data_IF_990368616459
#
_entry.id   IF_990368616459
#
_cell.length_a   1.000
_cell.length_b   1.000
_cell.length_c   1.000
_cell.angle_alpha   90.00
_cell.angle_beta   90.00
_cell.angle_gamma   90.00
#
_symmetry.space_group_name_H-M   'P 1'
#
loop_
_entity.id
_entity.type
_entity.pdbx_description
1 polymer ?
#
# COMPACT_ATOMS: atom_id res chain seq x y z
N UNK A 1 7.04 -10.69 27.49
CA UNK A 1 6.68 -10.33 26.77
C UNK A 1 5.44 -10.02 26.54
N UNK A 2 4.73 -8.78 25.70
CA UNK A 2 3.86 -8.80 25.86
C UNK A 2 2.99 -9.04 24.76
N UNK A 3 1.58 -9.16 25.30
CA UNK A 3 0.64 -10.08 24.37
C UNK A 3 0.04 -9.43 23.15
N UNK A 4 0.22 -8.21 23.21
CA UNK A 4 -0.73 -7.34 22.45
C UNK A 4 -0.54 -7.40 21.01
N UNK A 5 -0.18 -8.15 19.89
CA UNK A 5 0.02 -7.77 18.77
C UNK A 5 -0.02 -9.65 18.43
N UNK A 6 -0.36 -10.68 18.63
CA UNK A 6 -0.11 -12.13 18.26
C UNK A 6 -1.64 -12.34 17.93
N UNK A 7 -1.88 -13.17 16.67
CA UNK A 7 -3.22 -13.27 16.13
C UNK A 7 -3.84 -14.66 17.05
N UNK A 8 -4.92 -14.27 17.11
CA UNK A 8 -5.39 -14.97 18.52
C UNK A 8 -5.76 -16.51 17.68
N UNK A 9 -6.16 -16.56 16.89
CA UNK A 9 -5.68 -17.82 15.98
C UNK A 9 -4.62 -18.82 15.52
N UNK A 10 -4.21 -19.34 16.59
CA UNK A 10 -3.20 -20.13 16.08
C UNK A 10 -3.49 -22.00 15.64
N UNK A 11 -4.83 -21.86 15.93
CA UNK A 11 -5.74 -24.25 15.91
C UNK A 11 -6.34 -24.07 14.60
N UNK A 12 -5.65 -25.27 13.92
CA UNK A 12 -6.27 -25.77 12.89
C UNK A 12 -6.95 -25.13 11.64
N UNK A 13 -6.55 -24.90 10.73
CA UNK A 13 -7.07 -24.74 9.41
C UNK A 13 -5.57 -24.98 8.81
N UNK A 14 -5.94 -25.83 7.45
CA UNK A 14 -5.23 -26.32 6.37
C UNK A 14 -4.57 -25.43 5.89
N UNK A 15 -2.47 -25.74 5.92
CA UNK A 15 -1.80 -25.29 4.97
C UNK A 15 -2.38 -24.25 3.98
N UNK A 16 -2.27 -23.16 4.19
CA UNK A 16 -1.73 -21.98 3.04
C UNK A 16 -0.46 -21.49 3.17
N UNK A 17 0.27 -21.75 2.07
CA UNK A 17 1.55 -21.11 2.04
C UNK A 17 2.12 -19.43 2.72
N UNK A 18 2.33 -19.15 3.67
CA UNK A 18 3.01 -18.53 3.70
C UNK A 18 3.44 -18.54 5.31
N UNK A 19 4.72 -18.62 5.86
CA UNK A 19 5.75 -19.49 6.97
C UNK A 19 4.66 -17.58 8.41
N UNK A 20 4.18 -19.11 9.12
CA UNK A 20 3.37 -18.76 10.62
C UNK A 20 4.08 -19.62 11.57
N UNK A 21 5.53 -19.62 11.36
CA UNK A 21 6.42 -20.15 12.50
C UNK A 21 7.51 -19.22 13.29
N UNK A 22 7.72 -19.79 14.53
CA UNK A 22 8.55 -18.62 15.03
C UNK A 22 10.36 -18.49 14.34
N UNK A 23 10.14 -17.24 13.76
CA UNK A 23 11.44 -16.30 13.36
C UNK A 23 12.47 -16.13 13.68
N UNK A 24 13.68 -15.49 13.00
CA UNK A 24 14.88 -15.57 13.84
C UNK A 24 14.88 -14.25 15.02
N UNK A 25 13.47 -13.04 14.33
CA UNK A 25 13.50 -11.85 15.65
C UNK A 25 13.07 -12.33 16.59
N UNK A 26 12.17 -13.04 16.35
CA UNK A 26 11.67 -14.36 18.03
C UNK A 26 12.37 -14.39 19.16
N UNK A 27 13.37 -14.94 18.60
CA UNK A 27 14.60 -15.33 19.32
C UNK A 27 15.62 -14.19 19.92
N UNK A 28 15.90 -13.34 18.82
CA UNK A 28 17.05 -12.46 18.59
C UNK A 28 16.14 -11.08 18.69
N UNK A 29 15.78 -10.87 19.75
CA UNK A 29 14.67 -9.52 19.44
C UNK A 29 15.73 -8.39 19.31
N UNK A 30 17.05 -8.41 19.75
CA UNK A 30 18.10 -7.20 19.56
C UNK A 30 19.01 -7.29 18.50
N UNK A 31 18.57 -8.39 17.48
CA UNK A 31 19.90 -8.20 16.37
C UNK A 31 19.85 -7.25 15.51
N UNK A 32 20.62 -6.79 14.81
CA UNK A 32 20.88 -5.80 14.01
C UNK A 32 19.75 -6.76 12.49
N UNK A 33 18.97 -5.51 12.30
CA UNK A 33 17.59 -5.89 11.13
C UNK A 33 18.77 -5.42 9.56
N UNK A 34 19.27 -6.60 9.18
CA UNK A 34 19.84 -6.03 7.59
C UNK A 34 18.12 -5.87 6.67
N UNK A 35 17.29 -6.67 6.81
CA UNK A 35 16.36 -6.22 5.83
C UNK A 35 15.92 -4.70 4.75
N UNK A 36 15.99 -4.03 5.57
CA UNK A 36 15.99 -2.43 5.43
C UNK A 36 17.08 -2.44 4.39
N UNK A 37 18.13 -3.19 3.98
CA UNK A 37 18.82 -3.05 3.29
C UNK A 37 18.04 -3.50 1.62
N UNK A 38 17.02 -4.18 1.71
CA UNK A 38 16.77 -4.63 0.68
C UNK A 38 15.44 -4.12 0.43
N UNK A 39 14.36 -3.53 0.86
CA UNK A 39 12.65 -2.95 1.10
C UNK A 39 12.32 -2.72 -0.51
N UNK A 40 13.32 -2.63 -1.01
CA UNK A 40 12.55 -1.68 -2.62
C UNK A 40 13.56 -2.72 -3.67
N UNK A 41 13.93 -3.94 -3.96
CA UNK A 41 14.51 -4.70 -5.01
C UNK A 41 13.57 -4.74 -6.16
N UNK A 42 14.52 -4.70 -7.05
CA UNK A 42 14.14 -4.86 -8.35
C UNK A 42 13.24 -5.61 -8.86
N UNK A 43 13.28 -7.04 -8.01
CA UNK A 43 12.35 -8.07 -8.07
C UNK A 43 10.93 -8.20 -8.07
N UNK A 44 10.50 -7.21 -6.89
CA UNK A 44 9.37 -6.71 -6.54
C UNK A 44 9.06 -5.69 -7.37
N UNK A 45 9.73 -5.03 -8.33
CA UNK A 45 8.47 -4.14 -9.30
C UNK A 45 8.39 -4.43 -10.55
N UNK A 46 6.78 -4.01 -10.43
CA UNK A 46 6.23 -4.46 -11.63
C UNK A 46 6.39 -3.75 -13.21
N UNK A 47 7.05 -1.96 -12.79
CA UNK A 47 6.80 -1.54 -14.02
C UNK A 47 8.02 -2.06 -14.69
N UNK A 48 9.50 -2.73 -14.42
CA UNK A 48 10.37 -3.57 -15.31
C UNK A 48 11.43 -2.57 -15.27
N UNK A 49 12.80 -3.00 -16.07
CA UNK A 49 13.98 -2.63 -15.46
C UNK A 49 14.40 -1.00 -16.26
N UNK A 50 13.64 -0.81 -17.83
CA UNK A 50 13.50 0.56 -18.57
C UNK A 50 12.17 1.13 -18.47
N UNK A 51 12.14 1.09 -17.35
CA UNK A 51 10.71 2.02 -16.65
C UNK A 51 11.16 3.29 -16.42
N UNK A 52 10.59 4.39 -16.50
CA UNK A 52 11.11 5.48 -16.56
C UNK A 52 9.95 6.65 -16.23
N UNK A 53 9.99 7.02 -15.02
CA UNK A 53 8.55 7.42 -14.21
C UNK A 53 8.45 9.24 -14.38
N UNK A 54 10.03 9.61 -14.71
CA UNK A 54 9.98 10.98 -14.93
C UNK A 54 9.89 11.28 -16.59
N UNK A 55 10.42 10.55 -17.52
CA UNK A 55 9.92 10.40 -18.68
C UNK A 55 8.83 10.43 -19.14
N UNK A 56 7.92 9.37 -18.48
CA UNK A 56 6.94 9.09 -19.29
C UNK A 56 5.38 9.87 -18.08
N UNK A 57 5.80 10.50 -17.51
CA UNK A 57 5.11 11.93 -16.82
C UNK A 57 5.22 13.10 -16.82
N UNK A 58 6.40 13.29 -17.73
CA UNK A 58 6.71 14.08 -19.15
C UNK A 58 5.67 14.14 -20.29
N UNK A 59 5.06 13.37 -20.55
CA UNK A 59 4.18 13.05 -21.82
C UNK A 59 2.56 12.98 -21.34
N UNK A 60 2.49 12.91 -20.01
CA UNK A 60 1.22 12.94 -19.64
C UNK A 60 0.36 14.18 -19.65
N UNK A 61 -0.75 14.43 -20.36
CA UNK A 61 -1.60 15.08 -20.34
C UNK A 61 -1.76 15.87 -19.26
N UNK A 62 -1.40 16.74 -18.20
CA UNK A 62 -1.73 17.40 -17.26
C UNK A 62 -2.70 18.10 -16.88
N UNK A 63 -3.23 18.60 -17.71
CA UNK A 63 -4.60 19.91 -17.73
C UNK A 63 -6.03 18.84 -18.06
N UNK A 64 -5.42 17.54 -18.75
CA UNK A 64 -6.74 16.42 -18.94
C UNK A 64 -7.21 16.10 -17.74
N UNK A 65 -6.04 15.02 -16.92
CA UNK A 65 -5.82 14.90 -14.93
C UNK A 65 -6.71 15.56 -14.44
N UNK A 66 -5.97 16.85 -14.41
CA UNK A 66 -6.72 17.83 -13.34
C UNK A 66 -8.18 18.08 -13.52
N UNK A 67 -8.65 18.30 -14.98
CA UNK A 67 -10.14 18.28 -14.62
C UNK A 67 -11.05 16.56 -14.85
N UNK A 68 -10.19 15.82 -15.36
CA UNK A 68 -10.38 15.02 -14.72
C UNK A 68 -11.23 14.96 -13.44
N UNK A 69 -9.78 14.93 -12.09
CA UNK A 69 -10.27 15.26 -10.83
C UNK A 69 -11.09 15.87 -10.47
N UNK A 70 -11.25 17.20 -10.86
CA UNK A 70 -12.26 18.04 -10.74
C UNK A 70 -14.17 17.55 -10.98
N UNK A 71 -13.63 17.10 -11.87
CA UNK A 71 -15.28 16.20 -12.67
C UNK A 71 -15.71 14.78 -11.26
N UNK A 72 -14.28 14.49 -10.91
CA UNK A 72 -14.64 13.26 -9.86
C UNK A 72 -14.82 13.76 -8.68
N UNK A 73 -14.86 14.91 -8.53
CA UNK A 73 -14.95 15.63 -6.83
C UNK A 73 -16.16 15.46 -6.63
N UNK A 74 -16.84 15.77 -7.87
CA UNK A 74 -18.93 15.73 -7.59
C UNK A 74 -19.28 14.29 -7.83
N UNK A 75 -18.47 13.56 -8.49
CA UNK A 75 -19.10 12.64 -9.31
C UNK A 75 -19.27 11.47 -8.04
N UNK A 76 -20.60 11.54 -7.20
CA UNK A 76 -20.67 10.87 -6.08
C UNK A 76 -21.03 9.30 -6.30
N UNK A 77 -20.25 8.11 -5.58
CA UNK A 77 -20.59 6.68 -5.74
C UNK A 77 -21.33 6.41 -4.61
N UNK A 78 -21.88 5.74 -5.16
CA UNK A 78 -23.43 4.54 -4.47
C UNK A 78 -22.76 4.04 -2.97
N UNK A 79 -21.37 3.19 -3.48
CA UNK A 79 -20.75 2.66 -2.47
C UNK A 79 -20.37 3.25 -1.38
N UNK A 80 -19.47 5.06 -1.78
CA UNK A 80 -19.13 5.43 -0.81
C UNK A 80 -19.65 6.97 -0.95
N UNK A 81 -20.87 7.50 -0.25
CA UNK A 81 -21.30 8.97 -1.11
C UNK A 81 -20.62 9.88 -0.73
N UNK A 82 -20.82 11.03 -1.70
CA UNK A 82 -19.81 12.01 -1.44
C UNK A 82 -20.48 12.87 -0.32
N UNK A 83 -20.04 13.55 0.83
CA UNK A 83 -20.33 14.33 1.66
C UNK A 83 -20.52 15.69 1.02
N UNK A 84 -21.72 16.31 1.22
CA UNK A 84 -22.71 17.23 0.52
C UNK A 84 -22.50 17.12 -0.74
N UNK A 85 -22.79 16.14 -1.56
CA UNK A 85 -22.38 16.41 -2.86
C UNK A 85 -20.83 16.59 -3.53
N UNK A 86 -19.70 16.40 -2.46
CA UNK A 86 -18.40 16.86 -2.87
C UNK A 86 -17.31 15.92 -1.95
N UNK A 87 -16.26 15.42 -2.72
CA UNK A 87 -15.35 14.82 -2.41
C UNK A 87 -13.96 15.63 -1.68
N UNK A 88 -14.46 16.99 -1.86
CA UNK A 88 -13.31 17.92 -1.67
C UNK A 88 -12.51 17.53 -0.25
N UNK A 89 -13.11 17.73 0.74
CA UNK A 89 -12.96 17.90 2.26
C UNK A 89 -11.79 16.47 2.43
N UNK A 90 -12.75 14.79 2.16
CA UNK A 90 -12.34 14.03 2.04
C UNK A 90 -11.06 13.96 1.27
N UNK A 91 -10.75 14.40 -0.07
CA UNK A 91 -9.19 14.71 -0.51
C UNK A 91 -8.54 15.16 -0.39
N UNK A 92 -8.19 16.33 0.39
CA UNK A 92 -7.82 16.86 1.20
C UNK A 92 -6.94 16.45 2.23
N UNK A 93 -7.86 15.49 3.04
CA UNK A 93 -6.91 14.51 4.41
C UNK A 93 -6.30 13.32 3.72
N UNK A 94 -6.72 13.08 2.29
CA UNK A 94 -5.93 11.70 2.24
C UNK A 94 -4.45 11.88 1.89
#
# INVERSE_FOLDING_TARGET
>A
MSEKNKCPVTGMVSKSSISHGTINRDWWPNQVNLKILHQHSQLSNPMGKNFNYAKEFKKLDYKSVKKDLYALMTDSQDWWPADWGHYGGLFIRM
#
